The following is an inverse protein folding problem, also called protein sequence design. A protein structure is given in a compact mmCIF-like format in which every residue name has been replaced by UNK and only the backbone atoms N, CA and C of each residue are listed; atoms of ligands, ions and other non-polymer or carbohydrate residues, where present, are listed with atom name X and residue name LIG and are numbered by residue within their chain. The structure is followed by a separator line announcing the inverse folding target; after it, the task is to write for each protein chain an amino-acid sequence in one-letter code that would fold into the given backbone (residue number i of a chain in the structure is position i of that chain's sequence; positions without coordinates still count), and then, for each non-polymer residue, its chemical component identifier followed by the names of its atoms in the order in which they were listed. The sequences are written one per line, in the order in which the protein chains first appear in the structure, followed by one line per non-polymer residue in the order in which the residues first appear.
data_IF_826888582193
#
_entry.id   IF_826888582193
#
_cell.length_a   1.000
_cell.length_b   1.000
_cell.length_c   1.000
_cell.angle_alpha   90.00
_cell.angle_beta   90.00
_cell.angle_gamma   90.00
#
_symmetry.space_group_name_H-M   'P 1'
#
loop_
_entity.id
_entity.type
_entity.pdbx_description
1 polymer ?
#
# COMPACT_ATOMS: atom_id res chain seq x y z
N UNK A 1 -0.68 13.02 30.30
CA UNK A 1 -1.28 11.90 29.50
C UNK A 1 -0.28 12.45 28.10
N UNK A 2 0.56 11.77 27.51
CA UNK A 2 1.17 12.43 26.48
C UNK A 2 0.59 12.17 25.59
N UNK A 3 -0.50 13.00 24.96
CA UNK A 3 -0.67 12.93 23.54
C UNK A 3 0.28 12.47 22.72
N UNK A 4 0.37 11.69 21.88
CA UNK A 4 1.37 10.79 20.53
C UNK A 4 0.58 11.78 19.76
N UNK A 5 1.55 12.55 18.99
CA UNK A 5 1.40 13.39 17.83
C UNK A 5 0.94 12.78 17.15
N UNK A 6 0.35 13.07 15.82
CA UNK A 6 -0.55 12.23 14.45
C UNK A 6 1.07 12.05 14.23
N UNK A 7 1.68 10.60 14.03
CA UNK A 7 2.22 9.42 13.34
C UNK A 7 1.77 10.59 11.92
N UNK A 8 2.76 10.93 11.78
CA UNK A 8 2.26 11.34 9.60
C UNK A 8 1.71 10.99 8.89
N UNK A 9 0.17 10.73 8.90
CA UNK A 9 -0.09 9.61 8.09
C UNK A 9 -0.85 10.50 6.82
N UNK A 10 0.03 9.79 5.82
CA UNK A 10 -0.13 10.31 4.39
C UNK A 10 -1.99 9.61 4.22
N UNK A 11 -2.77 10.06 4.36
CA UNK A 11 -3.90 9.38 3.95
C UNK A 11 -4.28 9.64 2.52
N UNK A 12 -3.94 7.91 2.52
CA UNK A 12 -3.55 7.66 0.53
C UNK A 12 -4.92 7.75 -0.29
N UNK A 13 -4.59 7.88 -1.22
CA UNK A 13 -6.17 7.11 -2.22
C UNK A 13 -6.47 5.97 -2.46
N UNK A 14 -7.09 5.69 -3.43
CA UNK A 14 -7.85 4.12 -3.46
C UNK A 14 -6.64 4.17 -5.04
N UNK A 15 -6.61 2.80 -5.09
CA UNK A 15 -6.00 1.96 -6.21
C UNK A 15 -6.40 1.54 -7.39
N UNK A 16 -5.95 0.92 -8.25
CA UNK A 16 -6.88 -0.28 -8.94
C UNK A 16 -6.33 -1.71 -8.34
N UNK A 17 -6.76 -2.80 -7.60
CA UNK A 17 -6.38 -4.00 -7.30
C UNK A 17 -5.41 -4.51 -7.70
N UNK A 18 -5.64 -4.92 -8.83
CA UNK A 18 -4.10 -5.47 -9.76
C UNK A 18 -3.13 -4.82 -9.70
N UNK A 19 -2.88 -3.39 -9.53
CA UNK A 19 -1.61 -2.81 -9.54
C UNK A 19 -1.30 -2.65 -7.70
N UNK A 20 -1.90 -3.28 -6.84
CA UNK A 20 -1.28 -3.52 -5.51
C UNK A 20 0.14 -4.12 -5.01
N UNK A 21 0.31 -5.10 -6.03
CA UNK A 21 1.78 -5.35 -5.57
C UNK A 21 2.84 -4.32 -6.10
N UNK A 22 2.35 -3.79 -7.62
CA UNK A 22 3.73 -3.00 -8.32
C UNK A 22 3.92 -1.43 -7.34
N UNK A 23 2.48 -0.83 -6.51
CA UNK A 23 2.50 -0.21 -5.50
C UNK A 23 3.42 -0.50 -4.22
N UNK A 24 3.12 -1.59 -4.16
CA UNK A 24 3.75 -2.22 -2.45
C UNK A 24 5.32 -2.34 -2.61
N UNK A 25 5.66 -2.81 -3.99
CA UNK A 25 7.25 -2.74 -4.43
C UNK A 25 7.89 -1.47 -4.70
N UNK A 26 7.08 -0.37 -5.66
CA UNK A 26 7.08 0.79 -5.32
C UNK A 26 7.95 1.85 -3.83
N UNK A 27 6.53 1.27 -3.44
CA UNK A 27 6.79 2.05 -1.77
C UNK A 27 7.78 1.78 -1.06
N UNK A 28 8.54 -0.50 -1.00
CA UNK A 28 8.99 -0.65 -0.39
C UNK A 28 10.98 0.03 -0.65
N UNK A 29 11.04 -0.08 -2.20
CA UNK A 29 12.20 0.95 -2.94
C UNK A 29 12.40 2.31 -2.80
N UNK A 30 10.74 2.78 -2.66
CA UNK A 30 11.20 4.23 -1.87
C UNK A 30 12.16 4.46 -0.49
N UNK A 31 10.97 3.71 0.56
CA UNK A 31 11.47 3.22 1.81
C UNK A 31 13.01 2.90 2.22
N UNK A 32 13.90 2.39 1.23
CA UNK A 32 14.80 1.22 1.03
C UNK A 32 14.42 -0.05 1.91
N UNK A 33 13.30 -0.74 1.36
CA UNK A 33 13.16 -2.00 2.35
C UNK A 33 13.11 -3.10 0.87
N UNK A 34 14.18 -4.05 1.25
CA UNK A 34 13.52 -5.39 0.11
C UNK A 34 12.33 -6.00 0.71
N UNK A 35 11.18 -5.94 -0.39
CA UNK A 35 10.18 -6.26 -0.78
C UNK A 35 10.25 -7.63 -1.56
N UNK A 36 10.00 -8.69 -0.75
CA UNK A 36 9.79 -10.43 -1.10
C UNK A 36 9.00 -11.06 -1.23
N UNK A 37 8.73 -12.12 -2.14
CA UNK A 37 7.38 -12.91 -1.84
C UNK A 37 6.59 -13.16 -1.00
N UNK A 38 7.07 -12.97 0.25
CA UNK A 38 6.95 -13.70 1.67
C UNK A 38 6.02 -12.34 1.91
N UNK A 39 6.49 -11.22 2.10
CA UNK A 39 6.29 -10.04 2.26
C UNK A 39 4.47 -9.49 1.25
N UNK A 40 4.58 -9.96 -0.23
CA UNK A 40 3.52 -9.83 -0.71
C UNK A 40 2.64 -11.19 -0.30
N UNK A 41 2.97 -12.14 -0.36
CA UNK A 41 2.06 -13.37 0.58
C UNK A 41 1.07 -13.06 1.70
N UNK A 42 2.00 -12.19 2.69
CA UNK A 42 1.15 -11.66 3.70
C UNK A 42 0.31 -10.39 3.40
N UNK A 43 0.55 -9.60 3.02
CA UNK A 43 -0.74 -8.75 2.20
C UNK A 43 -1.62 -8.95 1.54
N UNK A 44 -0.91 -9.83 0.26
CA UNK A 44 -2.49 -10.58 -0.36
C UNK A 44 -3.15 -11.79 0.34
N UNK A 45 -3.12 -12.18 1.56
CA UNK A 45 -3.54 -13.17 2.56
C UNK A 45 -4.29 -12.49 3.85
N UNK A 46 -4.13 -11.33 3.67
CA UNK A 46 -4.53 -10.49 4.60
C UNK A 46 -6.23 -9.45 3.82
N UNK A 47 -5.68 -9.27 2.58
CA UNK A 47 -6.84 -8.10 2.06
C UNK A 47 -7.94 -8.99 1.98
N UNK A 48 -8.53 -10.12 1.82
CA UNK A 48 -9.63 -10.23 1.96
C UNK A 48 -10.74 -10.41 3.41
N UNK A 49 -9.66 -9.90 4.39
CA UNK A 49 -10.27 -10.15 5.88
C UNK A 49 -10.49 -7.97 6.41
N UNK A 50 -10.20 -7.54 5.27
CA UNK A 50 -10.03 -5.76 5.46
C UNK A 50 -11.69 -5.31 4.59
N UNK A 51 -11.58 -4.26 4.99
CA UNK A 51 -12.88 -3.42 4.62
C UNK A 51 -12.88 -2.23 5.23
N UNK A 52 -12.81 -1.26 4.04
CA UNK A 52 -12.54 0.47 4.31
C UNK A 52 -13.92 0.74 4.89
N UNK A 53 -15.18 0.58 4.55
CA UNK A 53 -16.14 0.83 5.25
C UNK A 53 -16.53 0.53 6.27
N UNK A 54 -16.01 -0.60 6.92
CA UNK A 54 -16.10 -0.89 8.11
C UNK A 54 -14.68 -0.46 9.25
N UNK A 55 -14.00 0.30 8.10
CA UNK A 55 -12.66 1.17 8.61
C UNK A 55 -11.56 -0.24 9.54
N UNK A 56 -11.56 -1.70 8.94
CA UNK A 56 -11.00 -2.35 9.46
C UNK A 56 -9.85 -2.83 8.15
N UNK A 57 -8.88 -2.18 8.33
CA UNK A 57 -7.17 -2.13 7.93
C UNK A 57 -6.34 -2.99 7.91
N UNK A 58 -5.36 -3.48 7.39
CA UNK A 58 -3.88 -4.64 7.45
C UNK A 58 -3.12 -3.64 7.59
N UNK A 59 -1.85 -3.15 8.53
CA UNK A 59 -1.25 -2.86 8.68
C UNK A 59 0.46 -3.83 8.68
N UNK A 60 0.84 -3.55 7.67
CA UNK A 60 1.94 -3.95 7.54
C UNK A 60 3.46 -2.85 7.26
N UNK A 61 3.67 -3.32 8.20
CA UNK A 61 5.30 -2.45 8.73
C UNK A 61 6.40 -2.56 7.84
N UNK A 62 7.02 -1.76 7.09
CA UNK A 62 8.54 -1.96 6.35
C UNK A 62 9.29 -1.01 6.81
N UNK A 63 10.22 -1.81 7.35
CA UNK A 63 11.36 -1.76 8.27
C UNK A 63 12.34 -1.05 7.63
N UNK A 64 12.32 -0.50 6.72
CA UNK A 64 13.30 -0.33 5.78
C UNK A 64 14.63 1.05 6.08
N UNK A 65 15.17 1.70 5.20
CA UNK A 65 16.35 2.79 5.67
C UNK A 65 14.99 3.87 6.21
N UNK A 66 14.10 3.92 5.73
CA UNK A 66 12.90 4.95 6.14
C UNK A 66 11.57 3.78 6.98
N UNK A 67 11.94 3.59 8.29
CA UNK A 67 10.52 2.77 8.33
C UNK A 67 9.28 3.88 8.21
N UNK A 68 8.08 2.39 7.94
CA UNK A 68 6.73 3.16 7.66
C UNK A 68 5.94 1.96 7.78
N UNK A 69 4.74 2.33 8.05
CA UNK A 69 3.27 1.37 8.10
C UNK A 69 2.67 1.49 6.89
N UNK A 70 2.77 0.49 5.99
CA UNK A 70 1.84 0.48 4.48
C UNK A 70 0.36 -0.15 5.44
N UNK A 71 -1.06 0.97 5.15
CA UNK A 71 -1.94 0.44 5.98
C UNK A 71 -3.22 -0.06 4.65
N UNK A 72 -3.46 -0.94 4.17
CA UNK A 72 -4.07 -1.66 3.06
C UNK A 72 -5.82 -2.04 3.17
N UNK A 73 -6.58 -1.33 2.99
CA UNK A 73 -7.96 -2.19 2.93
C UNK A 73 -8.63 -2.39 1.71
N UNK A 74 -9.34 -3.46 1.55
CA UNK A 74 -10.17 -3.49 0.20
C UNK A 74 -11.58 -2.56 0.67
N UNK A 75 -12.43 -2.45 -0.75
CA UNK A 75 -13.43 -2.02 -0.78
C UNK A 75 -14.20 -2.95 -0.90
N UNK A 76 -15.25 -3.75 -0.26
CA UNK A 76 -15.81 -4.73 -0.46
C UNK A 76 -16.98 -4.89 -2.25
N UNK A 77 -17.10 -5.46 -3.03
CA UNK A 77 -17.99 -5.42 -4.45
C UNK A 77 -17.44 -4.52 -5.37
N UNK A 78 -15.97 -3.82 -5.05
CA UNK A 78 -15.70 -3.36 -5.69
C UNK A 78 -14.12 -3.59 -6.89
N UNK A 79 -13.10 -3.00 -7.41
CA UNK A 79 -12.06 -3.29 -8.10
C UNK A 79 -11.11 -2.34 -7.70
N UNK A 80 -11.20 -2.14 -6.58
CA UNK A 80 -10.18 -0.53 -5.70
C UNK A 80 -9.93 -1.50 -4.60
N UNK A 81 -8.55 -0.87 -3.59
CA UNK A 81 -7.77 -0.87 -2.55
C UNK A 81 -7.51 0.15 -2.52
N UNK A 82 -8.12 0.47 -0.96
CA UNK A 82 -7.30 1.92 -0.31
C UNK A 82 -6.41 1.62 0.42
N UNK A 83 -5.62 3.00 0.27
CA UNK A 83 -4.03 2.42 0.65
C UNK A 83 -3.79 3.62 1.94
N UNK A 84 -2.98 3.68 2.67
CA UNK A 84 -2.97 4.77 3.37
C UNK A 84 -1.30 4.38 3.81
N UNK A 85 -0.27 5.56 4.48
CA UNK A 85 0.87 5.65 4.95
C UNK A 85 1.31 6.13 5.80
N UNK A 86 1.78 5.29 6.82
CA UNK A 86 2.16 6.34 8.05
C UNK A 86 3.78 6.40 8.69
N UNK A 87 4.01 6.92 9.16
CA UNK A 87 5.18 7.17 9.67
C UNK A 87 6.44 7.76 8.67
N UNK A 88 5.72 8.05 7.71
CA UNK A 88 6.84 8.95 6.28
C UNK A 88 7.18 10.22 6.95
N UNK A 89 8.40 10.52 7.12
CA UNK A 89 9.05 11.96 7.63
C UNK A 89 9.26 13.00 7.02
N UNK A 90 10.31 11.88 5.70
CA UNK A 90 11.34 12.81 4.75
C UNK A 90 9.98 13.35 3.42
N UNK A 91 10.41 14.43 3.09
CA UNK A 91 9.39 15.30 2.27
C UNK A 91 9.43 14.22 0.73
N UNK A 92 10.65 14.15 0.40
CA UNK A 92 10.63 13.52 -0.59
C UNK A 92 10.44 12.20 -0.94
N UNK A 93 10.30 11.51 0.09
CA UNK A 93 9.96 10.24 -0.07
C UNK A 93 8.49 10.13 -0.08
N UNK A 94 7.46 11.42 0.79
CA UNK A 94 6.06 11.34 0.72
C UNK A 94 5.71 11.99 -0.33
N UNK A 95 6.33 12.72 -1.50
CA UNK A 95 6.11 13.32 -2.67
C UNK A 95 6.19 11.53 -3.84
N UNK A 96 7.12 10.90 -3.74
CA UNK A 96 7.26 9.59 -4.36
C UNK A 96 5.74 8.57 -4.01
N UNK A 97 5.60 8.51 -3.31
CA UNK A 97 4.63 8.00 -2.72
C UNK A 97 3.17 8.33 -3.29
N UNK A 98 2.93 9.88 -3.11
CA UNK A 98 1.93 10.48 -3.79
C UNK A 98 1.73 10.02 -4.98
N UNK A 99 2.91 10.16 -5.74
CA UNK A 99 3.16 10.10 -7.37
C UNK A 99 2.91 8.62 -7.58
N UNK A 100 3.12 7.61 -7.01
CA UNK A 100 3.25 6.46 -7.15
C UNK A 100 1.76 5.94 -7.14
N UNK A 101 0.43 6.73 -5.91
CA UNK A 101 -0.55 6.31 -5.46
C UNK A 101 -1.64 7.13 -7.08
N UNK A 102 -1.02 8.13 -7.45
CA UNK A 102 -1.69 8.80 -7.88
C UNK A 102 -1.66 7.52 -9.45
N UNK A 103 -0.54 7.54 -9.84
CA UNK A 103 -0.28 6.29 -10.83
C UNK A 103 -1.20 5.39 -11.19
N UNK A 104 -0.79 4.82 -9.94
CA UNK A 104 -1.79 2.81 -9.70
C UNK A 104 -3.64 3.53 -9.64
N UNK A 105 -3.56 4.69 -9.29
CA UNK A 105 -4.97 4.67 -9.58
C UNK A 105 -5.52 5.17 -10.91
N UNK A 106 -4.91 5.39 -11.51
CA UNK A 106 -5.40 6.43 -13.33
C UNK A 106 -5.02 4.50 -14.33
N UNK A 107 -4.38 3.94 -14.14
CA UNK A 107 -4.07 2.40 -15.24
C UNK A 107 -4.00 1.23 -14.96
N UNK A 108 -4.61 0.80 -15.16
CA UNK A 108 -5.00 -0.46 -14.65
C UNK A 108 -3.73 -1.81 -15.69
N UNK A 109 -3.24 -2.68 -14.69
CA UNK A 109 -1.99 -2.86 -15.21
C UNK A 109 -2.84 -4.71 -15.77
N UNK A 110 -2.46 -4.50 -17.59
CA UNK A 110 -2.85 -5.38 -18.20
C UNK A 110 -2.67 -6.98 -17.24
N UNK A 111 -3.41 -7.86 -17.04
CA UNK A 111 -3.58 -9.28 -16.97
C UNK A 111 -3.10 -9.93 -18.07
N UNK A 112 -1.66 -10.41 -17.99
CA UNK A 112 -1.24 -11.12 -19.30
C UNK A 112 -2.10 -12.37 -19.13
N UNK A 113 -2.68 -13.05 -20.13
CA UNK A 113 -3.07 -14.18 -20.35
C UNK A 113 -2.30 -15.20 -20.05
N UNK A 114 -2.63 -15.92 -18.88
CA UNK A 114 -1.66 -17.52 -18.75
C UNK A 114 -1.51 -17.94 -19.34
N UNK A 115 -0.26 -18.57 -20.59
CA UNK A 115 -0.33 -19.13 -21.38
C UNK A 115 -0.11 -20.67 -20.98
N UNK A 116 -1.45 -21.47 -20.97
CA UNK A 116 -1.70 -22.92 -20.50
C UNK A 116 -0.71 -23.23 -21.70
N UNK A 117 0.34 -24.55 -21.23
CA UNK A 117 1.25 -25.18 -22.62
C UNK A 117 0.55 -26.41 -21.81
#
# INVERSE_FOLDING_TARGET
MTTSEPECILDGGWIIATNLRPLCESVAEFAGYEFSESDWQAIETALPATDVEQATWYDYPMLGQLPLTLLVAADPGSSVVFIRVAGVTDERTEAQIEAALHIFATWELAQQPRQDE
#
